data_IF_073586352872
#
_entry.id   IF_073586352872
#
_cell.length_a   1.000
_cell.length_b   1.000
_cell.length_c   1.000
_cell.angle_alpha   90.00
_cell.angle_beta   90.00
_cell.angle_gamma   90.00
#
_symmetry.space_group_name_H-M   'P 1'
#
loop_
_entity.id
_entity.type
_entity.pdbx_description
1 polymer ?
#
# COMPACT_ATOMS: atom_id res chain seq x y z
N UNK A 1 21.94 -22.57 0.87
CA UNK A 1 20.98 -21.24 1.82
C UNK A 1 19.85 -22.03 1.50
N UNK A 2 19.03 -22.50 2.99
CA UNK A 2 17.72 -23.09 3.15
C UNK A 2 16.83 -21.76 2.38
N UNK A 3 16.66 -20.79 2.38
CA UNK A 3 15.89 -19.92 1.60
C UNK A 3 15.50 -20.19 0.12
N UNK A 4 16.68 -20.52 -0.58
CA UNK A 4 16.02 -20.29 -2.32
C UNK A 4 15.26 -21.72 -2.14
N UNK A 5 15.22 -22.83 -1.38
CA UNK A 5 14.00 -23.34 -2.18
C UNK A 5 12.63 -23.25 -1.93
N UNK A 6 12.20 -22.49 -1.27
CA UNK A 6 11.13 -21.24 -0.68
C UNK A 6 10.76 -20.53 -1.80
N UNK A 7 11.59 -19.85 -2.29
CA UNK A 7 11.38 -18.76 -3.14
C UNK A 7 10.42 -19.21 -4.71
N UNK A 8 9.36 -18.28 -4.99
CA UNK A 8 9.02 -18.62 -6.16
C UNK A 8 9.99 -18.39 -7.17
N UNK A 9 10.06 -19.12 -8.40
CA UNK A 9 10.76 -19.29 -9.77
C UNK A 9 10.28 -17.22 -10.22
N UNK A 10 11.59 -16.83 -10.74
CA UNK A 10 11.46 -15.44 -11.46
C UNK A 10 9.92 -15.21 -11.96
N UNK A 11 9.54 -16.04 -12.73
CA UNK A 11 8.69 -15.99 -13.92
C UNK A 11 7.29 -16.11 -12.93
N UNK A 12 7.23 -17.06 -12.20
CA UNK A 12 5.84 -16.83 -11.40
C UNK A 12 5.86 -15.46 -10.56
N UNK A 13 7.09 -14.86 -9.73
CA UNK A 13 7.27 -14.18 -9.55
C UNK A 13 6.49 -12.77 -10.67
N UNK A 14 7.02 -12.16 -11.16
CA UNK A 14 6.95 -11.30 -12.19
C UNK A 14 5.58 -11.36 -12.72
N UNK A 15 4.78 -12.44 -12.63
CA UNK A 15 3.74 -12.81 -13.38
C UNK A 15 2.55 -12.63 -12.21
N UNK A 16 2.84 -12.18 -11.19
CA UNK A 16 1.78 -12.75 -9.89
C UNK A 16 0.87 -11.36 -9.53
N UNK A 17 -0.37 -11.88 -8.88
CA UNK A 17 -1.38 -10.84 -8.93
C UNK A 17 -0.90 -10.27 -7.75
N UNK A 18 -0.53 -9.43 -7.09
CA UNK A 18 -0.15 -8.28 -6.59
C UNK A 18 -1.67 -7.37 -5.47
N UNK A 19 -1.79 -7.63 -4.29
CA UNK A 19 -2.88 -6.71 -3.70
C UNK A 19 -2.10 -6.38 -2.71
N UNK A 20 -2.50 -5.09 -2.55
CA UNK A 20 -1.59 -4.20 -1.24
C UNK A 20 -3.21 -4.00 -0.55
N UNK A 21 -3.07 -4.03 0.79
CA UNK A 21 -4.19 -3.89 2.06
C UNK A 21 -3.43 -2.45 2.83
N UNK A 22 -3.45 -1.47 2.97
CA UNK A 22 -2.63 -0.27 3.11
C UNK A 22 -3.38 0.70 3.28
N UNK A 23 -2.97 1.79 4.07
CA UNK A 23 -3.58 3.31 4.44
C UNK A 23 -4.25 3.08 5.28
N UNK A 24 -4.75 1.89 6.61
CA UNK A 24 -5.39 2.38 7.66
C UNK A 24 -4.40 3.10 8.55
N UNK A 25 -3.47 2.82 8.95
CA UNK A 25 -2.54 4.07 9.59
C UNK A 25 -2.75 5.16 9.70
N UNK A 26 -2.48 5.31 8.38
CA UNK A 26 -2.54 6.49 7.41
C UNK A 26 -4.14 7.57 8.16
N UNK A 27 -5.03 6.76 7.76
CA UNK A 27 -6.73 7.34 8.15
C UNK A 27 -6.53 7.14 9.85
N UNK A 28 -5.90 6.25 10.70
CA UNK A 28 -5.83 6.15 11.56
C UNK A 28 -5.39 7.35 12.45
N UNK A 29 -4.03 7.66 11.99
CA UNK A 29 -3.38 9.24 12.43
C UNK A 29 -4.02 10.37 12.15
N UNK A 30 -4.39 10.37 10.34
CA UNK A 30 -5.57 11.84 10.29
C UNK A 30 -6.58 12.01 11.16
N UNK A 31 -7.42 10.93 11.86
CA UNK A 31 -8.30 11.44 12.85
C UNK A 31 -7.90 11.81 14.67
N UNK A 32 -6.66 11.79 14.61
CA UNK A 32 -6.26 12.02 16.10
C UNK A 32 -6.00 13.95 15.78
N UNK A 33 -6.17 14.53 14.93
CA UNK A 33 -6.05 15.80 14.31
C UNK A 33 -6.94 16.53 13.40
N UNK A 34 -7.55 15.54 12.95
CA UNK A 34 -8.59 16.42 11.06
C UNK A 34 -10.10 15.90 11.98
N UNK A 35 -10.80 16.51 11.21
CA UNK A 35 -12.71 16.72 11.34
C UNK A 35 -12.68 15.32 9.98
N UNK A 36 -13.57 14.28 9.87
CA UNK A 36 -14.23 13.63 9.08
C UNK A 36 -14.03 14.51 7.75
N UNK A 37 -14.66 15.20 7.71
CA UNK A 37 -14.27 16.22 6.20
C UNK A 37 -13.18 16.32 5.54
N UNK A 38 -12.08 16.54 6.32
CA UNK A 38 -10.76 17.12 6.19
C UNK A 38 -9.80 15.42 6.24
N UNK A 39 -10.38 14.43 6.44
CA UNK A 39 -9.78 13.49 6.21
C UNK A 39 -9.91 12.39 4.75
N UNK A 40 -11.44 12.73 5.06
CA UNK A 40 -12.08 12.34 3.25
C UNK A 40 -11.63 12.70 2.46
N UNK A 41 -11.29 14.40 2.46
CA UNK A 41 -10.61 15.21 1.62
C UNK A 41 -9.22 15.10 1.01
N UNK A 42 -8.70 14.07 2.42
CA UNK A 42 -7.37 13.53 1.96
C UNK A 42 -6.86 12.37 1.55
N UNK A 43 -8.04 11.39 1.17
CA UNK A 43 -8.12 10.58 0.37
C UNK A 43 -7.18 10.52 -1.30
N UNK A 44 -7.66 11.05 -1.74
CA UNK A 44 -6.99 10.96 -3.07
C UNK A 44 -5.74 11.83 -3.39
N UNK A 45 -4.92 12.37 -2.00
CA UNK A 45 -3.58 12.45 -2.53
C UNK A 45 -3.27 11.49 -1.84
N UNK A 46 -3.51 10.56 -0.56
CA UNK A 46 -2.98 8.99 -0.11
C UNK A 46 -3.05 8.24 -1.04
N UNK A 47 -4.35 8.39 -2.07
CA UNK A 47 -3.98 7.35 -3.43
C UNK A 47 -2.81 7.90 -4.56
N UNK A 48 -2.66 9.24 -4.82
CA UNK A 48 -1.32 9.57 -5.90
C UNK A 48 0.08 8.86 -4.86
N UNK A 49 0.07 9.35 -3.87
CA UNK A 49 1.24 8.95 -3.55
C UNK A 49 1.74 7.20 -3.19
N UNK A 50 0.60 6.53 -3.12
CA UNK A 50 0.85 5.14 -3.34
C UNK A 50 0.59 4.75 -4.97
N UNK A 51 0.27 5.36 -6.17
CA UNK A 51 0.75 5.11 -7.42
C UNK A 51 1.57 5.80 -7.56
N UNK A 52 2.41 7.03 -7.21
CA UNK A 52 3.60 7.40 -7.34
C UNK A 52 4.95 6.43 -6.94
N UNK A 53 4.74 5.68 -5.95
CA UNK A 53 5.49 4.72 -4.87
C UNK A 53 5.79 3.30 -5.85
N UNK A 54 4.72 3.31 -6.99
CA UNK A 54 4.94 1.69 -7.59
C UNK A 54 5.61 1.52 -8.76
N UNK A 55 5.51 3.28 -9.18
CA UNK A 55 6.30 3.56 -10.22
C UNK A 55 7.36 3.58 -10.49
#
# INVERSE_FOLDING_TARGET
DRSRKFLPKEEIFNQSLYMFDIGQNDLAGAFYSKTEDQVIASIPTILSEFENGIQ
#
